data_IF_167515907136
#
_entry.id   IF_167515907136
#
_cell.length_a   1.000
_cell.length_b   1.000
_cell.length_c   1.000
_cell.angle_alpha   90.00
_cell.angle_beta   90.00
_cell.angle_gamma   90.00
#
_symmetry.space_group_name_H-M   'P 1'
#
loop_
_entity.id
_entity.type
_entity.pdbx_description
1 polymer ?
#
# COMPACT_ATOMS: atom_id res chain seq x y z
N UNK A 1 20.20 -7.15 4.40
CA UNK A 1 19.75 -6.88 2.92
C UNK A 1 18.47 -6.66 3.06
N UNK A 2 18.09 -5.24 2.55
CA UNK A 2 16.87 -4.98 2.38
C UNK A 2 16.39 -4.86 1.22
N UNK A 3 15.45 -6.10 1.46
CA UNK A 3 14.78 -6.42 0.30
C UNK A 3 13.31 -5.59 -0.04
N UNK A 4 13.67 -5.29 -1.12
CA UNK A 4 12.67 -3.97 -1.76
C UNK A 4 11.51 -4.41 -3.14
N UNK A 5 10.52 -4.63 -2.71
CA UNK A 5 9.18 -5.24 -3.84
C UNK A 5 8.66 -3.88 -4.52
N UNK A 6 8.42 -4.40 -5.87
CA UNK A 6 7.64 -3.12 -6.51
C UNK A 6 6.49 -3.36 -6.99
N UNK A 7 5.67 -3.18 -6.97
CA UNK A 7 3.97 -3.37 -6.96
C UNK A 7 3.42 -2.47 -7.16
N UNK A 8 1.88 -2.97 -8.05
CA UNK A 8 1.70 -2.08 -9.49
C UNK A 8 0.54 -2.02 -8.22
N UNK A 9 -0.11 -0.76 -8.27
CA UNK A 9 -1.25 -0.45 -7.34
C UNK A 9 -2.27 -0.84 -8.18
N UNK A 10 -3.23 -1.93 -7.98
CA UNK A 10 -4.43 -2.31 -8.69
C UNK A 10 -5.62 -1.10 -8.85
N UNK A 11 -5.80 0.22 -8.21
CA UNK A 11 -6.63 1.01 -8.14
C UNK A 11 -5.93 1.88 -9.32
N UNK A 12 -5.14 2.65 -9.15
CA UNK A 12 -4.48 3.64 -10.14
C UNK A 12 -3.44 3.65 -11.04
N UNK A 13 -3.10 1.90 -10.91
CA UNK A 13 -2.10 1.64 -11.79
C UNK A 13 -0.37 2.01 -11.99
N UNK A 14 -0.40 2.33 -10.56
CA UNK A 14 0.94 3.35 -10.35
C UNK A 14 1.70 2.79 -9.72
N UNK A 15 2.78 2.49 -9.85
CA UNK A 15 3.79 1.78 -9.10
C UNK A 15 4.76 2.47 -7.95
N UNK A 16 4.44 1.19 -6.98
CA UNK A 16 5.44 1.77 -5.78
C UNK A 16 6.04 0.80 -4.90
N UNK A 17 7.23 1.49 -4.36
CA UNK A 17 7.96 0.28 -3.89
C UNK A 17 7.57 0.18 -2.02
N UNK A 18 7.78 -1.27 -1.85
CA UNK A 18 7.48 -1.56 -0.08
C UNK A 18 8.94 -2.19 0.27
N UNK A 19 9.04 -1.99 1.44
CA UNK A 19 10.27 -2.53 2.37
C UNK A 19 9.66 -3.73 2.86
N UNK A 20 10.07 -4.68 2.72
CA UNK A 20 9.91 -6.32 3.59
C UNK A 20 9.59 -6.01 4.91
N UNK A 21 10.41 -5.19 5.43
CA UNK A 21 10.37 -4.56 6.85
C UNK A 21 9.28 -4.22 7.25
N UNK A 22 8.36 -3.99 6.58
CA UNK A 22 6.75 -3.66 6.73
C UNK A 22 5.66 -4.73 6.86
N UNK A 23 5.97 -5.45 6.38
CA UNK A 23 5.04 -6.97 6.34
C UNK A 23 4.37 -7.39 7.10
N UNK A 24 5.11 -6.87 8.50
CA UNK A 24 3.89 -7.23 9.49
C UNK A 24 2.40 -7.34 9.28
N UNK A 25 2.15 -6.27 8.71
CA UNK A 25 0.50 -6.06 7.79
C UNK A 25 0.74 -6.65 6.95
N UNK A 26 0.31 -7.98 6.41
CA UNK A 26 -0.28 -8.36 4.82
C UNK A 26 -0.92 -7.45 4.44
N UNK A 27 -1.29 -6.08 4.44
CA UNK A 27 -2.38 -5.29 4.13
C UNK A 27 -1.85 -4.00 3.99
N UNK A 28 -1.54 -3.29 2.95
CA UNK A 28 -0.99 -1.84 2.82
C UNK A 28 -2.27 -1.09 2.30
N UNK A 29 -2.26 0.28 2.17
CA UNK A 29 -2.93 0.98 1.22
C UNK A 29 -1.59 1.91 0.24
N UNK A 30 -2.36 2.22 -0.91
CA UNK A 30 -1.11 2.63 -1.62
C UNK A 30 -1.45 4.62 -1.15
N UNK A 31 -0.75 5.00 -0.70
CA UNK A 31 -0.27 6.15 -0.18
C UNK A 31 1.43 6.21 0.88
N UNK A 32 1.45 7.21 0.48
CA UNK A 32 2.70 7.81 1.50
C UNK A 32 2.74 9.34 1.74
N UNK A 33 2.63 9.38 3.11
CA UNK A 33 2.65 10.72 3.59
C UNK A 33 3.57 11.98 2.83
N UNK A 34 3.37 12.86 2.26
CA UNK A 34 3.97 14.04 1.69
C UNK A 34 5.32 14.61 2.47
N UNK A 35 4.87 14.45 4.02
CA UNK A 35 5.88 15.25 4.91
C UNK A 35 6.66 15.00 5.39
N UNK A 36 6.74 13.07 5.34
CA UNK A 36 7.67 11.90 5.27
C UNK A 36 8.15 11.02 4.85
N UNK A 37 7.37 10.88 3.51
CA UNK A 37 7.12 9.95 2.53
C UNK A 37 7.37 8.32 3.25
N UNK A 38 6.76 8.34 4.26
CA UNK A 38 6.43 7.20 5.28
C UNK A 38 4.95 6.84 4.20
N UNK A 39 4.73 5.54 4.23
CA UNK A 39 3.30 4.65 3.98
C UNK A 39 1.85 5.05 4.84
N UNK A 40 1.27 5.26 4.72
CA UNK A 40 -0.17 5.70 5.49
C UNK A 40 -0.15 4.68 6.35
N UNK A 41 -0.98 4.52 6.96
CA UNK A 41 -1.26 3.25 7.60
C UNK A 41 -2.07 2.41 7.18
N UNK A 42 -2.61 1.40 7.01
CA UNK A 42 -2.98 0.18 6.62
C UNK A 42 -4.59 0.41 7.26
N UNK A 43 -4.86 -0.19 8.28
CA UNK A 43 -6.03 0.06 9.01
C UNK A 43 -6.96 1.61 8.69
N UNK A 44 -6.18 1.81 8.38
CA UNK A 44 -7.15 3.46 8.16
C UNK A 44 -8.62 3.29 7.44
N UNK A 45 -9.54 3.80 8.31
CA UNK A 45 -11.18 4.08 7.59
C UNK A 45 -11.00 4.88 6.03
N UNK A 46 -12.21 4.23 5.36
CA UNK A 46 -12.17 4.75 4.04
C UNK A 46 -12.04 6.71 4.09
N UNK A 47 -12.52 7.05 5.46
CA UNK A 47 -13.14 8.41 5.77
C UNK A 47 -11.73 8.81 5.55
N UNK A 48 -10.73 8.74 6.62
CA UNK A 48 -9.20 9.11 7.00
C UNK A 48 -8.82 9.21 5.40
N UNK A 49 -9.06 7.88 4.76
CA UNK A 49 -8.36 7.96 3.40
C UNK A 49 -8.61 9.20 2.68
N UNK A 50 -10.11 9.19 2.61
CA UNK A 50 -10.47 10.42 1.39
C UNK A 50 -10.29 11.65 1.73
N UNK A 51 -10.38 11.69 2.97
CA UNK A 51 -9.54 13.36 3.48
C UNK A 51 -7.81 13.75 3.30
N UNK A 52 -6.76 12.30 3.48
CA UNK A 52 -5.88 12.66 3.42
C UNK A 52 -5.69 12.91 1.66
N UNK A 53 -6.24 12.21 0.79
CA UNK A 53 -6.14 12.63 -0.56
C UNK A 53 -6.97 13.90 -0.76
N UNK A 54 -8.26 14.29 -0.38
CA UNK A 54 -9.02 15.47 -1.12
C UNK A 54 -8.24 16.45 0.28
N UNK A 55 -7.19 16.25 1.18
CA UNK A 55 -5.96 17.49 1.50
C UNK A 55 -5.08 17.59 1.08
N UNK A 56 -4.54 16.46 0.01
CA UNK A 56 -3.76 16.34 -0.88
C UNK A 56 -2.31 16.12 0.19
N UNK A 57 -2.77 15.79 0.99
CA UNK A 57 -1.46 15.44 2.37
C UNK A 57 -0.47 13.87 2.38
N UNK A 58 -1.05 13.04 0.91
CA UNK A 58 -0.43 11.80 0.71
C UNK A 58 -0.18 11.94 -0.66
N UNK A 59 0.55 10.82 -1.34
CA UNK A 59 0.72 10.19 -2.95
C UNK A 59 0.26 9.00 -2.95
N UNK A 60 -0.70 8.98 -3.95
CA UNK A 60 -1.09 7.81 -3.79
C UNK A 60 -2.70 8.11 -4.01
N UNK A 61 -3.29 6.81 -4.06
CA UNK A 61 -4.81 6.87 -3.90
C UNK A 61 -5.40 6.43 -2.87
N UNK A 62 -4.37 6.06 -1.35
CA UNK A 62 -4.98 5.19 -0.24
C UNK A 62 -5.81 3.96 -0.10
N UNK A 63 -5.75 3.75 -1.40
CA UNK A 63 -6.38 2.48 -2.22
C UNK A 63 -6.30 1.14 -0.92
N UNK A 64 -6.98 0.42 -0.60
CA UNK A 64 -6.46 -1.22 -0.05
C UNK A 64 -5.71 -1.81 -0.69
N UNK A 65 -5.11 -2.44 -0.19
CA UNK A 65 -4.19 -3.51 -1.32
C UNK A 65 -3.82 -4.86 -0.01
N UNK A 66 -4.01 -5.99 -0.32
CA UNK A 66 -3.29 -6.89 0.78
C UNK A 66 -2.30 -7.58 -0.35
N UNK A 67 -1.15 -8.02 0.53
CA UNK A 67 0.29 -8.57 -0.03
C UNK A 67 -0.25 -10.21 -0.13
N UNK A 68 -0.31 -11.06 -1.08
CA UNK A 68 0.04 -12.21 -1.11
C UNK A 68 0.92 -12.95 -1.40
N UNK A 69 1.49 -13.88 -0.55
CA UNK A 69 2.45 -14.77 -1.08
C UNK A 69 1.92 -15.74 -2.18
N UNK A 70 2.72 -15.86 -3.13
CA UNK A 70 2.53 -17.06 -4.27
C UNK A 70 3.18 -18.46 -3.46
N UNK A 71 2.16 -19.23 -3.27
CA UNK A 71 3.01 -21.01 -3.29
C UNK A 71 3.78 -21.44 -4.01
N UNK A 72 3.83 -20.63 -5.33
CA UNK A 72 4.68 -21.29 -6.45
C UNK A 72 5.69 -21.20 -6.97
N UNK A 73 6.27 -19.54 -6.56
CA UNK A 73 7.46 -19.31 -6.62
C UNK A 73 8.26 -18.42 -5.34
N UNK A 74 7.65 -18.09 -4.13
CA UNK A 74 8.26 -17.36 -3.16
C UNK A 74 7.85 -15.99 -3.40
N UNK A 75 7.63 -15.51 -4.56
CA UNK A 75 7.23 -14.29 -5.10
C UNK A 75 6.00 -13.68 -3.90
N UNK A 76 6.02 -12.51 -4.05
CA UNK A 76 4.95 -11.61 -3.67
C UNK A 76 4.06 -10.96 -4.84
N UNK A 77 2.44 -10.96 -4.58
CA UNK A 77 1.68 -10.46 -5.11
C UNK A 77 0.93 -9.57 -4.48
N UNK A 78 0.59 -8.15 -4.70
CA UNK A 78 -0.76 -7.46 -4.36
C UNK A 78 -2.09 -7.85 -5.26
N UNK A 79 -3.16 -7.62 -4.43
CA UNK A 79 -4.53 -7.64 -4.88
C UNK A 79 -4.93 -6.67 -4.24
N UNK A 80 -6.40 -6.37 -4.83
CA UNK A 80 -7.43 -5.42 -3.75
C UNK A 80 -7.90 -5.54 -2.49
N UNK A 81 -7.83 -5.04 -2.46
CA UNK A 81 -8.42 -6.09 -0.22
C UNK A 81 -9.70 -4.95 -0.48
N UNK A 82 -10.77 -5.52 -0.77
CA UNK A 82 -11.84 -4.47 -0.39
C UNK A 82 -12.60 -4.74 1.11
N UNK A 83 -11.50 -4.95 1.68
CA UNK A 83 -12.29 -5.25 3.41
C UNK A 83 -12.22 -3.50 4.15
N UNK A 84 -13.85 -2.94 4.07
CA UNK A 84 -14.01 -1.49 4.60
C UNK A 84 -15.07 -2.53 5.92
#
# INVERSE_FOLDING_TARGET
MSKDYVFTCLHCQDEFVIHITDFNCKILRHGAYKHNLQPINPHMTKEECNALVASGKIYGCAGPLQITKQADNDEYNVVICNYI
#
